data_IF_241851326420
#
_entry.id   IF_241851326420
#
_cell.length_a   1.000
_cell.length_b   1.000
_cell.length_c   1.000
_cell.angle_alpha   90.00
_cell.angle_beta   90.00
_cell.angle_gamma   90.00
#
_symmetry.space_group_name_H-M   'P 1'
#
loop_
_entity.id
_entity.type
_entity.pdbx_description
1 polymer ?
#
# COMPACT_ATOMS: atom_id res chain seq x y z
N UNK A 1 3.09 -18.19 4.32
CA UNK A 1 2.51 -17.09 3.84
C UNK A 1 2.37 -15.48 4.08
N UNK A 2 2.87 -14.51 3.65
CA UNK A 2 3.42 -13.22 3.94
C UNK A 2 1.70 -12.43 4.17
N UNK A 3 1.31 -11.64 5.96
CA UNK A 3 0.56 -10.78 5.86
C UNK A 3 1.01 -9.43 5.23
N UNK A 4 0.50 -8.79 4.61
CA UNK A 4 0.42 -7.53 4.20
C UNK A 4 -0.25 -6.49 5.15
N UNK A 5 -0.26 -5.84 5.93
CA UNK A 5 -0.99 -4.99 6.87
C UNK A 5 -0.59 -3.12 6.39
N UNK A 6 -1.97 -2.67 5.75
CA UNK A 6 -1.97 -1.32 5.13
C UNK A 6 -2.00 -0.41 6.27
N UNK A 7 -1.12 0.51 7.05
CA UNK A 7 -1.29 0.90 8.16
C UNK A 7 -0.81 2.79 8.03
N UNK A 8 -1.69 3.47 8.32
CA UNK A 8 -1.28 4.92 8.60
C UNK A 8 -0.17 5.03 9.16
N UNK A 9 0.86 6.40 9.03
CA UNK A 9 2.03 6.45 9.08
C UNK A 9 2.17 7.67 10.69
N UNK A 10 1.23 6.55 11.70
CA UNK A 10 1.28 7.81 12.97
C UNK A 10 1.84 6.61 14.17
N UNK A 11 1.87 7.45 15.19
CA UNK A 11 3.19 6.88 16.13
C UNK A 11 2.75 5.56 16.47
N UNK A 12 1.16 5.08 16.96
CA UNK A 12 0.91 3.52 17.05
C UNK A 12 1.33 2.51 16.34
N UNK A 13 0.83 2.49 15.09
CA UNK A 13 1.37 1.81 14.33
C UNK A 13 2.61 1.53 13.96
N UNK A 14 3.78 2.77 14.49
CA UNK A 14 5.46 1.96 14.07
C UNK A 14 5.40 1.66 15.33
N UNK A 15 5.10 1.72 16.58
CA UNK A 15 5.37 1.52 17.78
C UNK A 15 5.13 -0.10 18.47
N UNK A 16 3.39 -0.37 17.26
CA UNK A 16 3.41 -2.20 16.97
C UNK A 16 4.31 -2.77 16.12
N UNK A 17 4.57 -2.10 14.99
CA UNK A 17 5.71 -2.95 14.35
C UNK A 17 7.10 -3.29 15.30
N UNK A 18 7.56 -1.99 15.61
CA UNK A 18 8.67 -2.32 16.90
C UNK A 18 8.63 -3.19 17.80
N UNK A 19 7.51 -3.23 18.47
CA UNK A 19 7.24 -4.08 19.26
C UNK A 19 6.84 -5.63 19.04
N UNK A 20 6.69 -5.62 17.58
CA UNK A 20 5.89 -7.20 17.17
C UNK A 20 6.90 -7.88 17.30
N UNK A 21 6.89 -9.02 17.72
CA UNK A 21 8.00 -10.06 17.49
C UNK A 21 8.52 -10.68 16.69
N UNK A 22 9.94 -11.20 16.37
CA UNK A 22 10.40 -11.36 15.54
C UNK A 22 9.80 -12.32 14.29
N UNK A 23 9.05 -13.02 15.21
CA UNK A 23 8.33 -14.56 14.33
C UNK A 23 7.14 -13.68 13.40
N UNK A 24 6.64 -13.15 14.23
CA UNK A 24 5.54 -11.73 13.44
C UNK A 24 6.26 -10.96 12.30
N UNK A 25 7.38 -10.12 12.70
CA UNK A 25 7.84 -9.20 11.61
C UNK A 25 8.37 -9.87 11.00
N UNK A 26 8.75 -11.28 10.68
CA UNK A 26 9.30 -12.47 9.83
C UNK A 26 8.31 -12.49 8.75
N UNK A 27 6.59 -12.43 9.12
CA UNK A 27 5.62 -13.01 8.10
C UNK A 27 4.73 -11.82 7.70
N UNK A 28 5.07 -10.72 7.71
CA UNK A 28 4.55 -8.90 7.50
C UNK A 28 5.06 -8.54 6.63
N UNK A 29 4.75 -8.02 5.86
CA UNK A 29 5.53 -7.16 4.64
C UNK A 29 4.41 -5.71 4.75
N UNK A 30 4.88 -4.70 5.60
CA UNK A 30 4.12 -3.22 5.63
C UNK A 30 3.80 -2.29 4.87
N UNK A 31 2.59 -2.05 4.85
CA UNK A 31 2.41 -0.68 3.98
C UNK A 31 2.45 0.49 4.92
N UNK A 32 3.28 1.47 4.57
CA UNK A 32 2.79 2.53 5.63
C UNK A 32 2.19 3.40 5.09
N UNK A 33 1.01 4.15 4.33
CA UNK A 33 0.37 5.32 4.16
C UNK A 33 0.84 6.72 4.75
N UNK A 34 1.82 7.07 4.61
CA UNK A 34 1.68 8.98 4.51
C UNK A 34 0.51 9.84 4.62
N UNK A 35 0.01 9.74 5.81
CA UNK A 35 -1.49 10.81 5.89
C UNK A 35 -1.26 12.01 6.28
N UNK A 36 -1.69 13.40 5.13
CA UNK A 36 -1.60 14.45 5.83
C UNK A 36 -2.42 14.92 7.06
N UNK A 37 -1.59 14.76 8.04
CA UNK A 37 -2.42 15.46 9.40
C UNK A 37 -1.34 16.71 10.09
N UNK A 38 -0.85 17.46 9.69
CA UNK A 38 0.05 18.67 9.91
C UNK A 38 0.66 18.84 8.73
N UNK A 39 1.15 20.16 9.09
CA UNK A 39 2.12 20.35 7.96
C UNK A 39 3.08 19.28 6.97
N UNK A 40 3.31 19.29 6.00
CA UNK A 40 4.17 18.18 4.78
C UNK A 40 5.17 18.26 4.99
N UNK A 41 6.07 19.34 5.80
CA UNK A 41 7.42 19.15 5.97
C UNK A 41 7.44 18.86 7.45
N UNK A 42 6.49 18.94 8.24
CA UNK A 42 6.84 18.34 9.59
C UNK A 42 6.25 17.17 9.82
N UNK A 43 5.58 16.59 8.90
CA UNK A 43 5.04 15.12 8.43
C UNK A 43 6.28 14.35 7.95
N UNK A 44 6.68 14.82 6.69
CA UNK A 44 7.60 13.95 6.62
C UNK A 44 8.67 13.97 7.29
N UNK A 45 9.31 14.69 7.94
CA UNK A 45 10.43 14.70 8.91
C UNK A 45 10.05 13.43 9.99
N UNK A 46 8.81 13.71 10.36
CA UNK A 46 8.65 12.94 11.57
C UNK A 46 8.00 11.41 11.31
N UNK A 47 7.99 11.43 10.24
CA UNK A 47 7.41 9.75 9.63
C UNK A 47 8.49 9.38 9.29
N UNK A 48 9.89 9.68 8.96
CA UNK A 48 10.95 9.12 8.96
C UNK A 48 11.96 8.96 10.27
N UNK A 49 11.71 9.72 10.27
CA UNK A 49 11.99 9.74 12.34
C UNK A 49 11.34 8.34 13.16
N UNK A 50 10.01 8.33 12.77
CA UNK A 50 9.47 7.34 13.67
C UNK A 50 10.12 5.97 12.83
N UNK A 51 10.14 6.21 11.35
CA UNK A 51 10.67 4.87 10.88
C UNK A 51 11.98 4.58 11.21
N UNK A 52 12.89 5.47 11.37
CA UNK A 52 14.34 5.00 11.71
C UNK A 52 14.04 4.22 13.47
N UNK A 53 13.51 5.25 14.24
CA UNK A 53 13.65 4.81 15.81
C UNK A 53 12.88 3.15 15.76
N UNK A 54 11.71 2.58 14.81
CA UNK A 54 10.93 1.61 15.06
C UNK A 54 10.44 0.90 14.15
N UNK A 55 10.88 0.66 12.78
CA UNK A 55 11.62 -0.12 11.79
C UNK A 55 12.48 -1.32 12.05
N UNK A 56 11.99 -2.46 12.14
CA UNK A 56 13.17 -3.39 12.96
C UNK A 56 13.86 -3.59 11.82
N UNK A 57 15.07 -4.01 12.01
CA UNK A 57 16.54 -3.62 11.30
C UNK A 57 16.10 -5.08 9.92
N UNK A 58 16.51 -4.91 9.17
CA UNK A 58 16.45 -5.91 7.80
C UNK A 58 14.95 -5.94 6.43
N UNK A 59 13.91 -5.16 7.91
CA UNK A 59 12.28 -4.87 7.10
C UNK A 59 12.74 -4.34 5.95
N UNK A 60 11.77 -4.63 5.45
CA UNK A 60 11.44 -3.84 4.04
C UNK A 60 10.33 -2.64 4.44
N UNK A 61 10.42 -1.64 4.18
CA UNK A 61 9.05 -0.35 4.59
C UNK A 61 8.83 -0.26 2.87
N UNK A 62 7.12 -0.79 2.97
CA UNK A 62 6.51 -0.21 1.64
C UNK A 62 5.68 1.01 1.74
N UNK A 63 6.35 2.14 1.43
CA UNK A 63 5.17 3.76 1.12
C UNK A 63 4.41 3.90 0.40
N UNK A 64 3.73 4.48 1.24
CA UNK A 64 2.31 5.12 -0.08
C UNK A 64 2.13 6.79 -0.17
N UNK A 65 2.89 7.52 -0.81
CA UNK A 65 2.58 8.86 -0.43
C UNK A 65 1.37 9.54 -1.36
N UNK A 66 0.49 8.35 -1.89
CA UNK A 66 -0.66 9.11 -2.75
C UNK A 66 -1.63 9.61 -2.06
N UNK A 67 -1.59 9.78 -0.95
CA UNK A 67 -2.42 11.18 -0.15
C UNK A 67 -2.20 12.23 0.09
N UNK A 68 -0.96 12.72 -0.38
CA UNK A 68 -0.31 13.64 0.00
C UNK A 68 -0.53 13.77 -1.65
N UNK A 69 -0.45 15.67 -1.76
CA UNK A 69 -1.06 16.52 -3.46
C UNK A 69 0.50 16.65 -3.47
N UNK A 70 0.41 16.14 -4.67
CA UNK A 70 1.98 16.02 -5.78
C UNK A 70 2.44 17.29 -5.77
N UNK A 71 1.86 18.14 -5.69
CA UNK A 71 2.40 19.69 -6.39
C UNK A 71 2.57 20.69 -5.45
N UNK A 72 2.16 20.65 -4.37
CA UNK A 72 2.18 21.60 -3.22
C UNK A 72 2.85 21.81 -2.00
N UNK A 73 3.94 20.51 -2.24
CA UNK A 73 4.43 20.12 -0.99
C UNK A 73 5.54 21.07 -0.27
N UNK A 74 6.25 21.75 -1.73
CA UNK A 74 7.62 22.56 -1.09
C UNK A 74 8.18 22.92 -2.23
N UNK A 75 7.76 24.19 -2.33
CA UNK A 75 8.10 25.18 -2.86
C UNK A 75 10.11 25.58 -2.53
N UNK A 76 10.41 25.55 -3.57
CA UNK A 76 11.84 25.43 -3.18
C UNK A 76 12.64 24.38 -3.01
N UNK A 77 12.17 22.50 -3.19
CA UNK A 77 12.68 21.66 -3.19
C UNK A 77 12.87 21.02 -4.47
N UNK A 78 14.01 20.32 -4.60
CA UNK A 78 14.05 19.43 -5.91
C UNK A 78 13.55 18.26 -5.42
N UNK A 79 12.26 18.02 -6.07
CA UNK A 79 11.45 16.55 -5.80
C UNK A 79 10.57 16.83 -5.06
N UNK A 80 9.02 15.48 -5.28
CA UNK A 80 8.19 15.50 -4.32
C UNK A 80 8.30 14.80 -3.46
N UNK A 81 7.01 14.53 -2.49
CA UNK A 81 6.69 13.79 -1.71
C UNK A 81 7.70 12.37 -0.84
N UNK A 82 7.46 11.55 -2.71
CA UNK A 82 8.40 10.42 -2.59
C UNK A 82 9.33 10.53 -2.90
N UNK A 83 10.51 11.53 -3.60
CA UNK A 83 11.59 11.67 -3.61
C UNK A 83 12.54 12.11 -1.81
N UNK A 84 11.78 12.76 -1.35
CA UNK A 84 11.97 13.33 -0.03
C UNK A 84 12.25 12.25 1.47
N UNK A 85 10.87 11.55 1.24
CA UNK A 85 10.68 10.18 2.44
C UNK A 85 11.93 9.08 1.64
N UNK A 86 12.19 8.99 0.51
CA UNK A 86 13.09 8.14 0.09
C UNK A 86 14.43 8.33 0.22
N UNK A 87 14.99 9.69 -0.11
CA UNK A 87 16.24 10.11 0.28
C UNK A 87 16.29 10.27 1.92
N UNK A 88 15.74 10.09 2.19
CA UNK A 88 15.66 10.55 4.18
C UNK A 88 16.07 9.27 4.77
N UNK A 89 14.91 8.06 4.13
CA UNK A 89 15.09 6.53 4.55
C UNK A 89 16.35 6.33 4.39
N UNK A 90 16.70 6.52 2.87
CA UNK A 90 18.36 5.85 2.30
C UNK A 90 19.50 6.25 3.57
N UNK A 91 19.49 7.66 3.79
CA UNK A 91 20.29 8.15 4.21
C UNK A 91 20.57 7.27 5.96
N UNK A 92 19.21 7.38 6.77
CA UNK A 92 18.95 6.49 7.77
C UNK A 92 18.69 5.22 7.65
N UNK A 93 19.42 4.21 6.55
CA UNK A 93 19.59 3.06 6.21
C UNK A 93 18.31 2.06 6.76
N UNK A 94 16.94 2.31 6.06
CA UNK A 94 15.39 2.02 6.37
C UNK A 94 15.24 1.76 4.93
N UNK A 95 15.38 0.50 4.81
CA UNK A 95 15.11 0.24 3.04
C UNK A 95 13.46 0.39 2.96
N UNK A 96 13.28 0.58 1.67
CA UNK A 96 11.90 1.39 1.31
C UNK A 96 11.42 0.75 -0.17
N UNK A 97 10.48 0.45 -0.40
CA UNK A 97 9.89 0.36 -1.59
C UNK A 97 8.61 1.46 -1.82
N UNK A 98 8.56 2.33 -2.85
CA UNK A 98 7.42 3.05 -3.20
C UNK A 98 6.78 2.28 -3.73
N UNK A 99 5.26 2.70 -3.57
CA UNK A 99 4.19 3.01 -4.16
C UNK A 99 3.75 3.34 -5.04
N UNK A 100 3.58 3.24 -6.22
CA UNK A 100 2.33 3.53 -7.63
C UNK A 100 1.43 3.53 -7.95
N UNK A 101 0.66 4.39 -8.72
CA UNK A 101 -0.42 3.49 -9.37
C UNK A 101 -0.42 3.68 -10.67
N UNK A 102 -1.45 3.45 -11.34
CA UNK A 102 -1.95 3.60 -12.93
C UNK A 102 -2.20 4.82 -13.26
N UNK A 103 -2.75 5.77 -12.13
CA UNK A 103 -3.07 7.05 -12.85
C UNK A 103 -1.92 8.32 -12.56
N UNK A 104 -0.89 7.85 -11.75
CA UNK A 104 0.52 8.56 -11.80
C UNK A 104 0.96 9.21 -12.84
N UNK A 105 1.07 10.16 -12.86
CA UNK A 105 2.16 11.28 -13.96
C UNK A 105 3.49 10.85 -14.14
N UNK A 106 3.71 10.54 -15.70
CA UNK A 106 5.43 10.48 -15.68
C UNK A 106 6.54 11.22 -14.76
N UNK A 107 6.10 12.19 -13.80
CA UNK A 107 6.95 12.95 -13.38
C UNK A 107 6.51 12.17 -11.86
N UNK A 108 5.62 11.79 -11.71
CA UNK A 108 5.46 11.28 -10.51
C UNK A 108 6.07 9.52 -10.57
N UNK A 109 6.03 9.07 -11.88
CA UNK A 109 6.60 7.99 -12.53
C UNK A 109 8.26 7.46 -12.36
N UNK A 110 8.67 8.86 -12.37
CA UNK A 110 10.37 9.24 -12.73
C UNK A 110 11.20 9.35 -11.25
N UNK A 111 9.88 10.01 -10.28
CA UNK A 111 10.13 10.22 -8.61
C UNK A 111 10.54 8.74 -7.41
N UNK A 112 9.41 7.61 -8.10
CA UNK A 112 9.38 6.34 -7.98
C UNK A 112 10.47 5.62 -8.46
N UNK A 113 10.70 5.82 -9.72
CA UNK A 113 12.02 5.37 -10.05
C UNK A 113 13.49 5.77 -9.79
N UNK A 114 13.77 6.97 -9.03
CA UNK A 114 14.60 7.65 -8.34
C UNK A 114 14.95 6.71 -7.20
N UNK A 115 13.77 6.51 -6.55
CA UNK A 115 13.59 5.66 -4.78
C UNK A 115 13.64 4.23 -5.45
N UNK A 116 13.70 3.43 -6.33
CA UNK A 116 13.54 2.48 -6.68
C UNK A 116 15.08 2.30 -6.94
N UNK A 117 15.54 2.91 -7.65
CA UNK A 117 17.52 2.81 -8.00
C UNK A 117 17.99 3.06 -6.59
N UNK A 118 17.64 4.01 -5.73
CA UNK A 118 18.54 4.36 -4.37
C UNK A 118 18.32 2.85 -3.35
N UNK A 119 16.95 2.00 -3.39
CA UNK A 119 16.94 1.49 -2.46
C UNK A 119 16.89 -0.13 -2.61
N UNK A 120 16.93 0.04 -4.35
CA UNK A 120 16.62 -1.41 -5.11
C UNK A 120 16.34 -2.85 -4.52
N UNK A 121 14.91 -1.86 -3.82
CA UNK A 121 13.71 -2.80 -3.26
C UNK A 121 12.35 -3.37 -4.24
N UNK A 122 12.69 -2.59 -5.79
CA UNK A 122 11.58 -2.85 -6.47
C UNK A 122 10.42 -1.86 -6.08
N UNK A 123 9.22 -1.92 -6.70
CA UNK A 123 8.47 -1.13 -6.80
C UNK A 123 7.04 -1.43 -6.03
N UNK A 124 6.02 -1.20 -5.61
CA UNK A 124 4.51 -1.38 -5.48
C UNK A 124 3.19 -0.76 -6.46
N UNK A 125 2.96 -1.68 -7.24
CA UNK A 125 1.56 -1.27 -8.23
C UNK A 125 0.49 -1.48 -7.24
N UNK A 126 -0.25 -0.44 -6.62
CA UNK A 126 -1.82 -0.34 -5.78
C UNK A 126 -3.26 -0.52 -6.77
N UNK A 127 -3.67 -0.69 -7.27
CA UNK A 127 -4.85 -0.58 -8.22
C UNK A 127 -5.84 -0.78 -7.00
N UNK A 128 -6.93 0.68 -7.02
CA UNK A 128 -8.33 0.71 -6.33
C UNK A 128 -9.06 0.19 -7.02
N UNK A 129 -9.94 -1.06 -6.37
CA UNK A 129 -11.15 -1.26 -6.77
C UNK A 129 -12.52 -0.32 -6.99
N UNK A 130 -12.03 0.33 -6.30
CA UNK A 130 -13.23 1.50 -5.79
C UNK A 130 -13.65 1.88 -7.07
N UNK A 131 -15.47 2.14 -7.34
CA UNK A 131 -15.78 2.92 -8.30
C UNK A 131 -15.68 4.84 -8.98
N UNK A 132 -14.14 5.35 -8.37
CA UNK A 132 -13.91 6.08 -8.52
C UNK A 132 -13.03 6.22 -10.18
N UNK A 133 -13.70 7.01 -10.47
CA UNK A 133 -13.02 7.11 -12.19
C UNK A 133 -11.48 6.94 -11.99
N UNK A 134 -10.82 8.13 -11.14
CA UNK A 134 -9.66 8.01 -11.13
C UNK A 134 -8.69 6.77 -10.65
N UNK A 135 -9.48 5.97 -10.28
CA UNK A 135 -8.80 4.58 -9.71
C UNK A 135 -9.32 3.32 -10.61
N UNK A 136 -8.90 3.64 -12.10
CA UNK A 136 -9.41 2.49 -12.83
C UNK A 136 -8.09 1.69 -13.03
N UNK A 137 -8.21 -0.04 -12.95
CA UNK A 137 -7.58 -1.03 -13.67
C UNK A 137 -6.71 -0.37 -14.61
N UNK A 138 -5.20 -0.40 -14.52
CA UNK A 138 -4.72 0.26 -15.91
C UNK A 138 -4.84 -1.27 -16.88
N UNK A 139 -4.86 -0.44 -18.34
CA UNK A 139 -4.78 -1.42 -19.76
C UNK A 139 -3.17 -2.05 -19.79
N UNK A 140 -3.31 -2.68 -20.52
CA UNK A 140 -1.85 -3.82 -20.53
C UNK A 140 -1.38 -2.61 -21.54
N UNK A 141 -1.28 -1.24 -22.40
CA UNK A 141 -0.33 -0.77 -22.86
C UNK A 141 -0.45 0.54 -21.74
N UNK A 142 -0.96 0.83 -21.05
CA UNK A 142 -0.38 1.48 -19.65
C UNK A 142 0.08 1.14 -18.88
N UNK A 143 0.01 -0.46 -18.57
CA UNK A 143 1.16 -1.56 -17.45
C UNK A 143 2.66 -1.57 -18.38
N UNK A 144 2.68 -1.45 -19.60
CA UNK A 144 3.95 -1.41 -19.97
C UNK A 144 4.22 0.07 -20.52
N UNK A 145 3.96 1.23 -20.60
CA UNK A 145 4.71 2.58 -20.43
C UNK A 145 4.76 2.69 -19.04
N UNK A 146 4.32 2.28 -17.86
CA UNK A 146 4.54 2.37 -16.87
C UNK A 146 5.99 1.62 -16.23
N UNK A 147 5.92 0.55 -16.62
CA UNK A 147 7.64 -0.26 -16.59
C UNK A 147 8.53 0.03 -17.10
N UNK A 148 8.40 0.65 -18.17
CA UNK A 148 9.15 1.39 -19.23
C UNK A 148 10.22 2.26 -18.47
N UNK A 149 8.95 3.49 -18.14
CA UNK A 149 9.25 4.67 -17.25
C UNK A 149 9.91 4.45 -15.96
N UNK A 150 9.29 3.04 -15.16
CA UNK A 150 10.26 2.59 -13.59
C UNK A 150 11.45 2.25 -14.38
N UNK A 151 11.80 1.65 -15.33
CA UNK A 151 13.03 0.66 -15.90
C UNK A 151 13.05 -0.66 -15.41
N UNK A 152 11.65 -0.72 -15.12
CA UNK A 152 11.74 -2.73 -14.19
C UNK A 152 11.14 -3.12 -15.09
N UNK A 153 11.20 -4.06 -14.56
CA UNK A 153 10.07 -5.51 -14.74
C UNK A 153 9.35 -6.60 -14.02
N UNK A 154 8.23 -7.15 -14.39
CA UNK A 154 6.90 -7.20 -13.36
C UNK A 154 7.39 -8.34 -12.31
N UNK A 155 8.66 -9.07 -12.67
CA UNK A 155 9.28 -9.77 -11.39
C UNK A 155 9.63 -8.65 -10.69
N UNK A 156 9.70 -7.46 -10.40
CA UNK A 156 10.60 -6.70 -9.54
C UNK A 156 9.22 -6.11 -8.91
N UNK A 157 8.06 -6.28 -9.18
CA UNK A 157 6.76 -5.36 -8.65
C UNK A 157 6.07 -6.10 -8.36
N UNK A 158 5.55 -5.32 -6.68
CA UNK A 158 4.51 -5.96 -5.78
C UNK A 158 2.70 -5.44 -6.49
N UNK A 159 1.67 -6.32 -6.43
CA UNK A 159 0.70 -5.65 -6.81
C UNK A 159 -0.22 -5.74 -5.67
N UNK A 160 -1.02 -4.94 -5.26
CA UNK A 160 -1.47 -4.45 -4.60
C UNK A 160 -3.18 -4.15 -5.10
N UNK A 161 -4.11 -5.33 -4.95
CA UNK A 161 -5.44 -4.95 -5.55
C UNK A 161 -6.51 -4.40 -3.90
N UNK A 162 -6.38 -3.63 -4.43
CA UNK A 162 -7.28 -2.74 -2.87
C UNK A 162 -8.70 -2.53 -3.18
N UNK A 163 -9.66 -3.53 -2.50
CA UNK A 163 -10.86 -3.19 -2.50
C UNK A 163 -11.79 -2.32 -1.71
N UNK A 164 -11.12 -1.55 -0.83
CA UNK A 164 -11.14 -0.64 -0.04
C UNK A 164 -12.62 -1.11 1.01
N UNK A 165 -12.91 -0.37 1.70
CA UNK A 165 -13.75 -0.66 2.82
C UNK A 165 -14.83 -1.22 2.46
N UNK A 166 -15.18 -2.53 2.99
CA UNK A 166 -16.34 -3.84 3.31
C UNK A 166 -17.24 -3.61 4.51
N UNK A 167 -18.02 -3.25 4.45
CA UNK A 167 -18.94 -3.08 5.32
C UNK A 167 -20.13 -4.11 5.00
N UNK A 168 -20.46 -4.51 4.78
CA UNK A 168 -21.34 -5.56 4.23
C UNK A 168 -21.68 -7.08 3.41
N UNK A 169 -22.24 -7.58 3.36
CA UNK A 169 -22.27 -9.10 2.81
C UNK A 169 -22.59 -8.39 1.39
N UNK A 170 -23.35 -7.65 1.02
CA UNK A 170 -23.75 -7.11 -0.41
C UNK A 170 -22.39 -6.63 -1.03
N UNK A 171 -21.95 -6.15 -0.21
CA UNK A 171 -20.57 -4.93 -0.91
C UNK A 171 -19.68 -6.27 -0.87
N UNK A 172 -19.72 -7.06 -0.15
CA UNK A 172 -18.28 -8.11 -0.46
C UNK A 172 -18.86 -8.72 -1.76
N UNK A 173 -19.86 -9.04 -2.08
CA UNK A 173 -20.10 -9.91 -3.16
C UNK A 173 -19.89 -9.04 -4.19
N UNK A 174 -19.92 -8.16 -3.92
CA UNK A 174 -20.10 -7.12 -5.14
C UNK A 174 -18.68 -6.71 -5.78
N UNK A 175 -17.52 -6.82 -4.57
CA UNK A 175 -16.45 -6.33 -4.67
C UNK A 175 -15.81 -7.69 -4.69
N UNK A 176 -16.11 -9.10 -4.30
CA UNK A 176 -15.26 -10.01 -4.75
C UNK A 176 -15.63 -9.93 -6.71
N UNK A 177 -16.45 -9.94 -7.02
CA UNK A 177 -16.35 -9.54 -8.69
C UNK A 177 -15.65 -8.92 -9.20
N UNK A 178 -15.48 -7.76 -8.82
CA UNK A 178 -14.46 -6.89 -9.26
C UNK A 178 -12.81 -7.07 -8.79
N UNK A 179 -12.38 -7.90 -7.75
CA UNK A 179 -11.49 -7.72 -7.57
C UNK A 179 -10.93 -9.52 -8.05
N UNK A 180 -11.73 -10.20 -8.50
CA UNK A 180 -11.58 -11.17 -9.23
C UNK A 180 -11.37 -11.01 -11.17
N UNK A 181 -12.32 -10.42 -11.00
CA UNK A 181 -11.90 -9.28 -12.72
C UNK A 181 -10.41 -8.61 -13.27
N UNK A 182 -9.95 -7.80 -11.73
CA UNK A 182 -8.94 -7.10 -11.78
C UNK A 182 -8.02 -8.58 -11.28
N UNK A 183 -7.78 -9.41 -10.89
CA UNK A 183 -6.91 -10.48 -10.70
C UNK A 183 -6.75 -11.26 -11.78
N UNK A 184 -7.72 -11.73 -12.51
CA UNK A 184 -7.52 -12.14 -14.17
C UNK A 184 -7.07 -11.61 -15.23
N UNK A 185 -7.21 -9.77 -15.01
CA UNK A 185 -6.42 -8.92 -16.45
C UNK A 185 -5.09 -9.24 -16.01
N UNK A 186 -4.74 -8.62 -13.99
CA UNK A 186 -3.23 -8.47 -14.22
C UNK A 186 -2.45 -9.72 -13.81
N UNK A 187 -3.12 -10.73 -14.20
CA UNK A 187 -2.22 -12.15 -13.71
C UNK A 187 -1.13 -12.46 -15.44
N UNK A 188 -2.07 -11.84 -15.81
CA UNK A 188 -0.83 -11.64 -17.85
C UNK A 188 0.57 -12.06 -16.94
N UNK A 189 0.50 -10.41 -16.41
CA UNK A 189 2.35 -9.82 -15.69
C UNK A 189 2.67 -10.80 -14.66
N UNK A 190 3.65 -11.58 -15.36
CA UNK A 190 4.65 -12.14 -13.73
C UNK A 190 4.94 -11.28 -12.56
N UNK A 191 4.01 -10.29 -12.16
CA UNK A 191 4.46 -10.04 -11.03
C UNK A 191 4.57 -10.95 -9.64
N UNK A 192 5.83 -9.93 -8.64
CA UNK A 192 6.87 -10.56 -7.75
C UNK A 192 5.72 -11.22 -6.72
N UNK A 193 4.65 -10.57 -6.24
CA UNK A 193 3.81 -10.97 -5.55
C UNK A 193 2.17 -9.98 -5.64
N UNK A 194 1.63 -10.97 -5.88
CA UNK A 194 -0.10 -10.73 -5.61
C UNK A 194 -0.76 -10.24 -4.32
N UNK A 195 -1.36 -9.46 -3.87
CA UNK A 195 -1.67 -9.32 -2.90
C UNK A 195 -3.46 -8.50 -3.05
N UNK A 196 -4.52 -9.09 -2.10
CA UNK A 196 -5.77 -8.52 -2.17
C UNK A 196 -6.10 -7.60 -0.67
N UNK A 197 -6.18 -6.25 -0.59
CA UNK A 197 -6.48 -5.92 0.40
C UNK A 197 -7.59 -5.25 0.38
N UNK A 198 -8.33 -5.46 1.71
CA UNK A 198 -9.60 -4.98 2.33
C UNK A 198 -9.48 -4.17 3.87
N UNK A 199 -10.72 -3.09 3.97
CA UNK A 199 -10.71 -2.94 4.76
C UNK A 199 -12.73 -3.17 5.98
N UNK A 200 -12.38 -3.73 7.06
CA UNK A 200 -13.90 -3.94 7.66
C UNK A 200 -14.05 -2.82 8.55
N UNK A 201 -12.69 -2.28 8.84
CA UNK A 201 -13.00 -1.54 10.16
C UNK A 201 -13.56 -0.40 10.03
N UNK A 202 -14.76 -0.07 10.69
CA UNK A 202 -15.77 1.18 10.75
C UNK A 202 -14.44 2.53 10.55
N UNK A 203 -15.18 3.53 9.54
CA UNK A 203 -14.37 5.17 9.28
C UNK A 203 -14.27 5.83 10.76
N UNK A 204 -15.27 5.66 11.45
CA UNK A 204 -15.58 6.49 12.43
C UNK A 204 -16.64 5.52 13.63
N UNK A 205 -15.93 5.31 14.99
CA UNK A 205 -16.34 4.86 15.75
C UNK A 205 -17.84 5.38 16.84
N UNK A 206 -18.38 6.36 16.15
CA UNK A 206 -19.56 6.82 16.75
C UNK A 206 -20.55 6.00 17.17
N UNK A 207 -20.56 5.26 16.52
CA UNK A 207 -22.00 4.03 16.41
C UNK A 207 -21.89 2.93 17.52
N UNK A 208 -20.71 3.40 17.60
CA UNK A 208 -20.03 1.95 19.17
C UNK A 208 -20.49 2.75 20.27
N UNK A 209 -20.67 1.79 21.37
CA UNK A 209 -21.37 2.21 22.78
C UNK A 209 -19.53 2.23 23.16
N UNK A 210 -19.48 3.81 24.20
CA UNK A 210 -18.40 3.59 24.70
C UNK A 210 -17.91 2.45 25.62
N UNK A 211 -16.72 1.88 26.17
CA UNK A 211 -16.53 0.89 27.40
C UNK A 211 -16.87 -0.27 27.39
N UNK A 212 -17.35 -0.75 26.13
CA UNK A 212 -18.18 -2.21 25.49
C UNK A 212 -17.15 -2.57 24.55
N UNK A 213 -17.07 -3.99 24.61
CA UNK A 213 -16.54 -4.57 23.31
C UNK A 213 -17.73 -4.77 22.22
N UNK A 214 -17.65 -4.50 21.54
CA UNK A 214 -18.41 -4.69 20.06
C UNK A 214 -17.79 -5.64 19.21
N UNK A 215 -18.57 -6.79 18.76
CA UNK A 215 -17.63 -7.75 17.65
C UNK A 215 -17.78 -6.68 16.29
N UNK A 216 -16.95 -7.20 15.82
CA UNK A 216 -16.62 -6.48 14.23
C UNK A 216 -16.55 -7.71 13.55
N UNK A 217 -17.64 -8.15 12.27
CA UNK A 217 -17.72 -8.95 11.49
C UNK A 217 -16.23 -8.63 10.08
N UNK A 218 -15.71 -9.75 10.34
CA UNK A 218 -14.21 -9.24 9.54
C UNK A 218 -14.65 -9.63 7.87
N UNK A 219 -15.47 -8.78 7.37
CA UNK A 219 -15.83 -8.78 5.79
C UNK A 219 -14.66 -8.75 5.10
N UNK A 220 -13.97 -8.31 5.34
CA UNK A 220 -12.50 -8.48 4.75
C UNK A 220 -11.94 -9.30 4.77
N UNK A 221 -11.57 -10.03 5.44
CA UNK A 221 -11.20 -11.75 6.00
C UNK A 221 -12.18 -12.56 4.58
N UNK A 222 -13.50 -12.25 5.14
CA UNK A 222 -14.50 -12.92 3.97
C UNK A 222 -14.34 -12.67 3.02
N UNK A 223 -13.96 -11.79 2.35
CA UNK A 223 -14.01 -11.32 1.09
C UNK A 223 -12.72 -12.17 0.57
N UNK A 224 -11.67 -11.98 1.37
CA UNK A 224 -10.24 -12.92 0.68
C UNK A 224 -10.30 -14.00 0.66
N UNK A 225 -10.92 -14.78 1.53
CA UNK A 225 -11.49 -16.59 1.54
C UNK A 225 -12.56 -16.61 0.11
N UNK A 226 -13.40 -15.39 -0.15
CA UNK A 226 -14.36 -15.89 -1.20
C UNK A 226 -13.49 -15.65 -2.59
N UNK A 227 -12.40 -14.84 -2.56
CA UNK A 227 -11.82 -14.28 -3.97
C UNK A 227 -10.95 -16.06 -3.96
N UNK A 228 -9.68 -16.76 -2.99
CA UNK A 228 -9.29 -17.75 -3.08
C UNK A 228 -10.11 -18.91 -2.98
N UNK A 229 -10.91 -18.86 -2.81
CA UNK A 229 -12.38 -20.15 -3.12
C UNK A 229 -12.25 -20.24 -4.73
N UNK A 230 -12.38 -19.09 -5.37
CA UNK A 230 -12.62 -19.00 -6.57
C UNK A 230 -11.46 -18.94 -7.84
N UNK A 231 -10.60 -17.97 -7.12
CA UNK A 231 -9.28 -17.76 -7.71
C UNK A 231 -8.45 -19.08 -8.45
N UNK A 232 -7.93 -19.45 -9.52
CA UNK A 232 -7.13 -20.55 -9.69
C UNK A 232 -5.41 -20.15 -10.02
N UNK A 233 -4.86 -18.87 -9.79
CA UNK A 233 -3.72 -18.96 -9.80
C UNK A 233 -3.37 -19.27 -8.70
N UNK A 234 -1.88 -18.45 -8.52
CA UNK A 234 -1.48 -18.30 -7.16
C UNK A 234 -1.84 -17.34 -6.50
N UNK A 235 -2.28 -18.25 -5.06
CA UNK A 235 -3.28 -17.71 -3.81
C UNK A 235 -2.66 -16.39 -3.42
N UNK A 236 -3.72 -14.99 -3.62
CA UNK A 236 -2.84 -13.84 -3.03
C UNK A 236 -2.42 -13.60 -1.86
N UNK A 237 -2.08 -12.74 -1.67
CA UNK A 237 -1.35 -12.22 -0.30
C UNK A 237 -2.87 -12.02 0.55
N UNK A 238 -3.33 -11.72 1.76
CA UNK A 238 -4.25 -11.35 2.10
C UNK A 238 -3.51 -9.77 2.58
N UNK A 239 -3.95 -8.66 2.11
CA UNK A 239 -3.90 -7.34 3.17
C UNK A 239 -5.20 -6.64 3.78
N UNK A 240 -4.74 -5.95 4.88
CA UNK A 240 -6.20 -5.30 5.59
C UNK A 240 -5.54 -3.84 5.87
N UNK A 241 -6.60 -3.00 5.26
CA UNK A 241 -6.64 -1.71 6.11
C UNK A 241 -7.28 -1.20 7.18
N UNK A 242 -6.83 -0.53 7.73
CA UNK A 242 -6.88 -0.09 8.94
C UNK A 242 -7.55 1.43 9.05
#
# INVERSE_FOLDING_TARGET
MAYVPILKGKVGEFLALGHASEEVQSQIRPVMEVVPDCDVRDLLETFCDRAMDYVPNGMVLTVDCGALPAARVLKGDVGGPMVRVGESLSQRQVAMRPVFRGTDTDETLAEVRAVMAWHRQGGCLRISSARDAQARRPDDERVREMLRTLHAVPEEIDLIIDAGPVHSRDRRAALSVEVLETLHHMARWPWRHECVAAGAFPVNLTNFPRGRATPVVREDALLWKQVCDQWRGNIPVSATSV
#
